data_IF_845063075178
#
_entry.id   IF_845063075178
#
_cell.length_a   1.000
_cell.length_b   1.000
_cell.length_c   1.000
_cell.angle_alpha   90.00
_cell.angle_beta   90.00
_cell.angle_gamma   90.00
#
_symmetry.space_group_name_H-M   'P 1'
#
loop_
_entity.id
_entity.type
_entity.pdbx_description
1 polymer ?
#
# COMPACT_ATOMS: atom_id res chain seq x y z
N UNK A 1 2.07 -4.91 25.09
CA UNK A 1 1.55 -3.44 25.13
C UNK A 1 0.23 -3.77 25.48
N UNK A 2 -0.43 -2.91 25.60
CA UNK A 2 -1.65 -3.13 26.44
C UNK A 2 -2.61 -2.17 25.08
N UNK A 3 -3.97 -2.48 25.37
CA UNK A 3 -4.91 -1.92 24.37
C UNK A 3 -4.67 -0.62 24.18
N UNK A 4 -4.61 0.30 25.21
CA UNK A 4 -4.73 1.85 25.25
C UNK A 4 -3.20 2.39 24.62
N UNK A 5 -2.26 1.69 25.09
CA UNK A 5 -1.13 1.71 24.03
C UNK A 5 -0.98 1.97 22.31
N UNK A 6 -1.76 0.06 22.32
CA UNK A 6 -2.18 0.19 20.91
C UNK A 6 -3.24 1.35 20.07
N UNK A 7 -4.36 2.09 21.14
CA UNK A 7 -4.84 2.71 20.22
C UNK A 7 -4.24 4.15 19.86
N UNK A 8 -2.98 4.76 21.07
CA UNK A 8 -2.85 5.27 20.80
C UNK A 8 -1.81 5.26 19.57
N UNK A 9 -0.96 4.76 19.29
CA UNK A 9 -0.45 3.69 18.09
C UNK A 9 -1.29 4.12 16.94
N UNK A 10 -2.07 3.43 16.77
CA UNK A 10 -3.06 3.42 16.00
C UNK A 10 -3.80 4.54 15.17
N UNK A 11 -4.12 5.82 16.46
CA UNK A 11 -4.24 7.03 15.77
C UNK A 11 -3.27 7.43 15.05
N UNK A 12 -2.24 7.59 15.51
CA UNK A 12 -0.92 7.78 14.87
C UNK A 12 -0.81 7.92 13.74
N UNK A 13 -0.53 6.45 13.50
CA UNK A 13 -0.67 5.94 12.11
C UNK A 13 -1.88 5.84 10.81
N UNK A 14 -3.21 6.62 11.58
CA UNK A 14 -3.93 6.78 10.87
C UNK A 14 -4.08 7.95 9.97
N UNK A 15 -3.31 8.89 10.96
CA UNK A 15 -3.39 9.92 10.65
C UNK A 15 -2.10 10.43 9.60
N UNK A 16 -0.97 9.55 9.77
CA UNK A 16 -0.33 9.00 8.67
C UNK A 16 -0.29 8.57 7.42
N UNK A 17 -1.26 7.97 8.01
CA UNK A 17 -2.09 7.19 6.03
C UNK A 17 -2.86 8.47 5.69
N UNK A 18 -3.54 9.09 6.10
CA UNK A 18 -4.68 10.03 5.26
C UNK A 18 -3.89 11.22 4.84
N UNK A 19 -2.61 11.60 5.65
CA UNK A 19 -1.67 12.56 4.99
C UNK A 19 -1.14 11.62 3.81
N UNK A 20 -0.85 10.89 3.58
CA UNK A 20 -0.38 10.14 2.42
C UNK A 20 -1.07 10.16 1.54
N UNK A 21 -2.18 9.55 2.24
CA UNK A 21 -3.74 9.16 0.69
C UNK A 21 -3.91 10.65 0.45
N UNK A 22 -4.10 11.80 1.16
CA UNK A 22 -4.35 12.99 0.11
C UNK A 22 -3.36 13.52 -0.35
N UNK A 23 -2.39 13.28 -0.64
CA UNK A 23 -1.53 13.67 -1.85
C UNK A 23 -1.15 12.48 -2.71
N UNK A 24 -1.47 11.43 -2.60
CA UNK A 24 -1.38 10.27 -4.05
C UNK A 24 -2.35 10.74 -4.79
N UNK A 25 -2.05 10.08 -6.14
CA UNK A 25 -3.12 9.92 -6.97
C UNK A 25 -4.23 9.11 -6.59
N UNK A 26 -4.84 9.57 -7.21
CA UNK A 26 -6.41 8.52 -6.85
C UNK A 26 -6.46 7.05 -7.58
N UNK A 27 -6.34 6.61 -6.49
CA UNK A 27 -6.31 4.79 -7.07
C UNK A 27 -7.62 3.68 -5.84
N UNK A 28 -7.76 2.78 -6.30
CA UNK A 28 -8.66 1.98 -5.42
C UNK A 28 -7.75 0.42 -5.23
N UNK A 29 -7.99 0.46 -3.98
CA UNK A 29 -6.79 -0.42 -3.23
C UNK A 29 -7.58 -1.83 -3.93
N UNK A 30 -8.77 -2.23 -4.46
CA UNK A 30 -8.78 -3.57 -5.04
C UNK A 30 -8.09 -3.83 -6.10
N UNK A 31 -7.52 -2.29 -7.17
CA UNK A 31 -6.64 -2.97 -7.68
C UNK A 31 -5.47 -3.86 -7.68
N UNK A 32 -5.04 -2.96 -6.72
CA UNK A 32 -3.46 -3.84 -6.11
C UNK A 32 -3.73 -5.47 -5.61
N UNK A 33 -5.18 -5.48 -5.12
CA UNK A 33 -5.64 -6.70 -4.25
C UNK A 33 -5.37 -7.48 -5.58
N UNK A 34 -6.17 -7.44 -6.40
CA UNK A 34 -6.79 -8.31 -7.92
C UNK A 34 -4.62 -8.16 -8.65
N UNK A 35 -3.78 -7.83 -8.46
CA UNK A 35 -2.67 -8.20 -9.12
C UNK A 35 -1.81 -8.72 -8.14
N UNK A 36 -2.32 -8.68 -6.57
CA UNK A 36 -1.37 -9.50 -5.71
C UNK A 36 -1.92 -10.50 -5.75
N UNK A 37 -2.97 -10.86 -5.58
CA UNK A 37 -4.26 -12.25 -5.83
C UNK A 37 -3.89 -13.22 -6.73
N UNK A 38 -3.67 -12.57 -7.94
CA UNK A 38 -3.38 -13.16 -9.04
C UNK A 38 -2.19 -13.57 -9.26
N UNK A 39 -0.55 -12.81 -9.13
CA UNK A 39 0.87 -13.48 -9.31
C UNK A 39 0.30 -14.70 -7.84
N UNK A 40 -0.26 -14.40 -6.69
CA UNK A 40 -0.19 -15.42 -5.75
C UNK A 40 -1.22 -16.85 -5.99
N UNK A 41 -2.02 -16.59 -6.83
CA UNK A 41 -2.75 -17.59 -7.78
C UNK A 41 -1.66 -18.56 -8.74
N UNK A 42 -0.97 -17.36 -9.55
CA UNK A 42 -0.25 -17.80 -10.05
C UNK A 42 1.03 -18.80 -9.83
N UNK A 43 1.44 -18.79 -8.18
CA UNK A 43 2.53 -19.23 -7.61
C UNK A 43 3.57 -18.49 -6.71
N UNK A 44 3.43 -16.97 -7.06
CA UNK A 44 4.51 -15.92 -6.55
C UNK A 44 4.41 -16.34 -4.87
N UNK A 45 5.71 -15.94 -4.72
CA UNK A 45 5.90 -15.55 -3.22
C UNK A 45 5.15 -14.48 -2.86
N UNK A 46 4.83 -14.04 -1.22
CA UNK A 46 4.46 -12.66 -1.25
C UNK A 46 5.13 -11.51 -1.47
N UNK A 47 6.11 -11.56 -1.21
CA UNK A 47 6.84 -10.53 -1.82
C UNK A 47 6.90 -9.70 -3.53
N UNK A 48 7.44 -11.49 -4.23
CA UNK A 48 7.43 -11.31 -5.89
C UNK A 48 5.80 -10.61 -6.40
N UNK A 49 4.72 -11.16 -5.10
CA UNK A 49 2.98 -10.67 -5.56
C UNK A 49 3.39 -9.45 -4.94
N UNK A 50 3.95 -8.67 -4.18
CA UNK A 50 3.93 -7.14 -3.43
C UNK A 50 4.44 -6.76 -4.67
N UNK A 51 5.74 -7.23 -5.04
CA UNK A 51 6.16 -6.22 -6.81
C UNK A 51 5.42 -5.85 -7.85
N UNK A 52 5.03 -7.25 -7.71
CA UNK A 52 3.62 -7.78 -9.23
C UNK A 52 2.45 -6.34 -8.95
N UNK A 53 2.23 -6.19 -7.92
CA UNK A 53 1.07 -5.27 -7.52
C UNK A 53 1.21 -4.02 -7.88
N UNK A 54 2.43 -3.51 -6.96
CA UNK A 54 3.41 -2.16 -6.97
C UNK A 54 3.82 -1.71 -8.36
N UNK A 55 4.24 -2.99 -9.45
CA UNK A 55 4.37 -2.77 -11.01
C UNK A 55 2.75 -2.46 -11.56
N UNK A 56 1.96 -3.00 -11.21
CA UNK A 56 0.26 -2.81 -11.67
C UNK A 56 -0.44 -1.30 -11.82
N UNK A 57 0.23 -0.99 -10.22
CA UNK A 57 -0.49 0.13 -9.74
C UNK A 57 0.88 1.31 -10.61
N UNK A 58 1.57 1.38 -10.60
CA UNK A 58 2.49 2.47 -11.77
C UNK A 58 2.43 2.52 -12.99
N UNK A 59 2.25 0.95 -13.51
CA UNK A 59 2.42 0.99 -14.90
C UNK A 59 1.15 0.96 -15.80
N UNK A 60 0.12 0.69 -14.88
CA UNK A 60 -1.28 0.36 -15.56
C UNK A 60 -1.98 1.57 -14.88
N UNK A 61 -2.43 1.57 -13.69
CA UNK A 61 -3.28 2.80 -12.97
C UNK A 61 -2.36 4.23 -12.86
N UNK A 62 -0.70 4.46 -13.33
CA UNK A 62 -0.10 5.46 -13.04
C UNK A 62 -0.56 6.01 -11.99
N UNK A 63 -0.60 4.96 -10.97
CA UNK A 63 -0.42 5.38 -9.38
C UNK A 63 1.41 4.99 -8.73
N UNK A 64 1.86 5.95 -9.06
CA UNK A 64 3.19 6.01 -8.39
C UNK A 64 3.57 6.49 -7.45
N UNK A 65 3.69 5.50 -6.02
CA UNK A 65 4.16 5.98 -4.74
C UNK A 65 5.78 6.37 -4.55
N UNK A 66 6.01 7.65 -4.72
CA UNK A 66 7.78 8.22 -5.05
C UNK A 66 8.41 7.28 -3.44
N UNK A 67 9.32 6.84 -3.20
CA UNK A 67 9.32 6.93 -1.34
C UNK A 67 9.97 8.15 -1.71
N UNK A 68 8.91 8.68 -0.27
CA UNK A 68 9.41 9.51 0.25
C UNK A 68 11.23 10.27 0.85
N UNK A 69 11.76 11.46 -0.51
CA UNK A 69 12.77 11.67 0.38
C UNK A 69 12.90 12.04 1.97
N UNK A 70 13.45 10.92 2.49
CA UNK A 70 13.82 11.73 3.36
C UNK A 70 15.13 12.95 3.37
N UNK A 71 14.34 13.93 3.94
CA UNK A 71 15.28 14.48 4.45
C UNK A 71 15.78 15.02 5.43
#
# INVERSE_FOLDING_TARGET
MDVAALADLLHETSGRHGSFEAVAPPHDWWDWYAAYMEAREGGSTPDEASAAAGRYMADVKNVVVAPSRAT
#
